data_IF_517690486928
#
_entry.id   IF_517690486928
#
_cell.length_a   1.000
_cell.length_b   1.000
_cell.length_c   1.000
_cell.angle_alpha   90.00
_cell.angle_beta   90.00
_cell.angle_gamma   90.00
#
_symmetry.space_group_name_H-M   'P 1'
#
loop_
_entity.id
_entity.type
_entity.pdbx_description
1 polymer ?
#
# COMPACT_ATOMS: atom_id res chain seq x y z
N UNK A 1 -65.68 -0.56 49.47
CA UNK A 1 -65.07 0.64 49.13
C UNK A 1 -63.24 0.34 49.50
N UNK A 2 -63.21 0.67 47.97
CA UNK A 2 -61.72 1.68 47.74
C UNK A 2 -60.24 0.41 47.44
N UNK A 3 -60.46 0.12 46.59
CA UNK A 3 -58.85 0.19 45.56
C UNK A 3 -57.43 0.21 45.90
N UNK A 4 -56.89 -0.55 44.87
CA UNK A 4 -55.75 -0.81 44.50
C UNK A 4 -55.02 -1.96 45.36
N UNK A 5 -53.66 -2.56 44.09
CA UNK A 5 -52.75 -2.31 43.38
C UNK A 5 -53.08 -2.74 42.15
N UNK A 6 -52.82 -2.55 40.95
CA UNK A 6 -52.09 -3.40 39.75
C UNK A 6 -50.74 -3.66 39.38
N UNK A 7 -50.35 -4.53 39.71
CA UNK A 7 -49.14 -4.52 39.75
C UNK A 7 -48.28 -4.87 38.41
N UNK A 8 -47.27 -4.20 37.93
CA UNK A 8 -46.71 -4.56 36.87
C UNK A 8 -46.08 -5.79 36.99
N UNK A 9 -45.82 -6.93 36.11
CA UNK A 9 -44.97 -7.90 35.59
C UNK A 9 -44.52 -7.85 34.35
N UNK A 10 -43.49 -6.81 34.35
CA UNK A 10 -42.49 -6.76 33.12
C UNK A 10 -41.78 -7.27 33.94
N UNK A 11 -41.43 -8.71 33.14
CA UNK A 11 -40.51 -9.98 32.77
C UNK A 11 -39.60 -9.65 31.81
N UNK A 12 -38.24 -9.60 32.26
CA UNK A 12 -37.04 -9.26 31.48
C UNK A 12 -36.98 -9.99 29.91
N UNK A 13 -36.64 -10.07 28.77
CA UNK A 13 -36.12 -10.57 27.72
C UNK A 13 -35.83 -9.76 26.63
N UNK A 14 -34.45 -8.94 27.12
CA UNK A 14 -33.59 -8.31 26.45
C UNK A 14 -32.38 -7.99 26.65
N UNK A 15 -31.79 -8.91 27.02
CA UNK A 15 -30.19 -8.21 27.80
C UNK A 15 -29.15 -9.65 26.91
N UNK A 16 -29.16 -10.58 25.69
CA UNK A 16 -28.79 -11.35 25.63
C UNK A 16 -28.39 -10.59 23.65
N UNK A 17 -28.65 -9.45 23.37
CA UNK A 17 -28.31 -9.02 22.26
C UNK A 17 -27.61 -7.59 22.43
N UNK A 18 -25.77 -8.13 22.57
CA UNK A 18 -25.24 -6.87 22.11
C UNK A 18 -23.73 -7.09 22.29
N UNK A 19 -23.85 -8.52 22.40
CA UNK A 19 -22.19 -9.25 22.74
C UNK A 19 -21.58 -9.56 21.41
N UNK A 20 -22.59 -8.89 20.45
CA UNK A 20 -21.62 -9.41 19.01
C UNK A 20 -20.59 -8.89 18.52
N UNK A 21 -19.45 -9.07 19.20
CA UNK A 21 -17.98 -8.54 18.77
C UNK A 21 -18.31 -8.29 17.10
N UNK A 22 -17.79 -7.14 16.65
CA UNK A 22 -18.39 -6.81 15.64
C UNK A 22 -17.10 -7.35 14.79
N UNK A 23 -17.26 -8.00 14.10
CA UNK A 23 -16.16 -8.75 13.09
C UNK A 23 -15.19 -7.47 12.45
N UNK A 24 -13.89 -8.16 13.04
CA UNK A 24 -12.86 -7.56 12.49
C UNK A 24 -12.90 -7.19 11.27
N UNK A 25 -12.39 -5.27 10.85
CA UNK A 25 -12.50 -5.60 9.64
C UNK A 25 -11.70 -5.94 8.10
N UNK A 26 -10.76 -6.99 8.75
CA UNK A 26 -10.10 -7.79 8.42
C UNK A 26 -9.02 -6.83 7.57
N UNK A 27 -8.10 -7.52 6.18
CA UNK A 27 -7.36 -6.41 6.06
C UNK A 27 -7.56 -5.86 4.33
N UNK A 28 -8.08 -5.11 4.40
CA UNK A 28 -8.80 -4.23 3.22
C UNK A 28 -7.40 -4.23 2.58
N UNK A 29 -7.13 -3.53 1.41
CA UNK A 29 -6.48 -3.29 0.41
C UNK A 29 -6.79 -2.98 -1.02
N UNK A 30 -6.54 -1.24 -0.93
CA UNK A 30 -7.28 -0.29 -2.29
C UNK A 30 -6.35 -1.34 -3.79
N UNK A 31 -7.14 -1.83 -4.07
CA UNK A 31 -6.24 -1.83 -5.42
C UNK A 31 -5.83 -1.08 -6.77
N UNK A 32 -5.25 -1.60 -8.09
CA UNK A 32 -4.86 -1.07 -8.80
C UNK A 32 -3.85 0.26 -8.38
N UNK A 33 -3.42 1.25 -8.78
CA UNK A 33 -2.40 2.25 -8.71
C UNK A 33 -1.88 2.72 -7.37
N UNK A 34 -1.20 2.70 -6.94
CA UNK A 34 -0.34 3.40 -5.42
C UNK A 34 1.30 4.16 -6.20
N UNK A 35 0.79 5.13 -5.26
CA UNK A 35 2.32 6.25 -5.06
C UNK A 35 3.42 5.91 -3.94
N UNK A 36 4.54 4.99 -4.50
CA UNK A 36 5.26 4.87 -3.57
C UNK A 36 6.40 5.87 -3.39
N UNK A 37 6.67 6.54 -1.77
CA UNK A 37 8.72 6.97 -2.06
C UNK A 37 9.60 6.27 -1.54
N UNK A 38 10.48 6.03 -1.53
CA UNK A 38 11.89 5.25 -1.37
C UNK A 38 12.68 6.03 -0.08
N UNK A 39 13.02 5.55 0.60
CA UNK A 39 13.65 6.54 1.97
C UNK A 39 15.06 5.37 1.54
N UNK A 40 16.29 6.04 1.51
CA UNK A 40 17.39 5.31 2.03
C UNK A 40 17.73 4.85 2.97
N UNK A 41 17.60 3.76 3.39
CA UNK A 41 18.00 3.19 4.94
C UNK A 41 20.04 3.57 5.24
N UNK A 42 20.45 4.29 3.69
CA UNK A 42 22.23 4.44 4.40
C UNK A 42 22.53 5.20 3.24
N UNK A 43 23.65 5.42 3.05
CA UNK A 43 24.35 5.90 1.73
C UNK A 43 24.49 4.70 0.75
N UNK A 44 24.10 4.71 -0.34
CA UNK A 44 24.37 4.11 -1.42
C UNK A 44 25.65 4.44 -2.24
N UNK A 45 26.21 3.93 -3.06
CA UNK A 45 26.73 4.13 -4.23
C UNK A 45 26.31 3.86 -5.62
N UNK A 46 24.95 3.38 -5.44
CA UNK A 46 23.77 3.25 -6.37
C UNK A 46 23.05 4.75 -6.80
N UNK A 47 22.57 5.03 -7.94
CA UNK A 47 21.70 5.99 -8.01
C UNK A 47 20.45 5.80 -7.22
N UNK A 48 20.05 6.99 -6.66
CA UNK A 48 18.79 6.88 -5.38
C UNK A 48 17.65 6.60 -6.15
N UNK A 49 16.64 5.95 -5.83
CA UNK A 49 15.39 6.08 -6.62
C UNK A 49 14.33 7.09 -5.99
N UNK A 50 13.66 7.95 -6.28
CA UNK A 50 13.00 8.61 -5.63
C UNK A 50 11.69 7.68 -5.00
N UNK A 51 10.78 6.82 -6.01
CA UNK A 51 9.67 6.35 -5.75
C UNK A 51 9.71 5.50 -6.95
N UNK A 52 8.14 5.08 -7.39
CA UNK A 52 7.28 4.78 -8.60
C UNK A 52 5.90 4.47 -8.13
N UNK A 53 5.29 4.62 -9.83
CA UNK A 53 3.80 4.02 -9.23
C UNK A 53 3.69 2.34 -9.03
N UNK A 54 3.01 1.93 -7.90
CA UNK A 54 3.04 0.03 -7.63
C UNK A 54 1.37 -0.22 -8.24
N UNK A 55 1.39 -1.14 -8.97
CA UNK A 55 -0.13 -2.03 -8.96
C UNK A 55 0.30 -2.87 -7.22
N UNK A 56 -1.06 -2.59 -6.59
CA UNK A 56 -1.44 -3.46 -5.44
C UNK A 56 -2.80 -3.73 -5.91
N UNK A 57 -2.73 -5.47 -5.71
CA UNK A 57 -4.30 -6.21 -5.38
C UNK A 57 -3.96 -7.25 -4.34
N UNK A 58 -5.04 -7.28 -3.56
CA UNK A 58 -5.86 -8.32 -2.45
C UNK A 58 -6.39 -9.39 -3.86
N UNK A 59 -6.00 -10.41 -3.78
CA UNK A 59 -6.81 -11.53 -3.97
C UNK A 59 -7.23 -12.94 -2.99
N UNK A 60 -8.20 -13.35 -2.68
CA UNK A 60 -8.41 -14.76 -2.32
C UNK A 60 -8.33 -15.88 -2.64
N UNK A 61 -8.21 -16.73 -2.32
CA UNK A 61 -7.41 -18.20 -2.88
C UNK A 61 -8.95 -19.21 -2.92
N UNK A 62 -9.28 -20.49 -3.88
CA UNK A 62 -10.42 -21.21 -3.53
C UNK A 62 -10.57 -21.53 -1.79
N UNK A 63 -9.34 -21.89 -1.35
CA UNK A 63 -9.52 -22.19 0.30
C UNK A 63 -9.79 -21.23 1.61
N UNK A 64 -9.82 -20.11 1.05
CA UNK A 64 -9.92 -18.91 1.69
C UNK A 64 -8.79 -17.74 1.71
N UNK A 65 -7.32 -18.27 1.31
CA UNK A 65 -6.22 -17.64 1.63
C UNK A 65 -5.88 -16.30 1.31
N UNK A 66 -5.79 -14.88 2.01
CA UNK A 66 -5.27 -13.89 1.07
C UNK A 66 -3.97 -13.61 0.55
N UNK A 67 -4.02 -13.00 -0.45
CA UNK A 67 -3.04 -12.91 -1.10
C UNK A 67 -2.47 -11.60 -1.52
N UNK A 68 -1.38 -11.25 -1.76
CA UNK A 68 -0.82 -10.06 -1.74
C UNK A 68 0.26 -9.72 -3.20
N UNK A 69 -0.32 -8.85 -4.26
CA UNK A 69 0.46 -8.65 -5.33
C UNK A 69 1.41 -7.55 -5.12
N UNK A 70 1.82 -7.33 -5.24
CA UNK A 70 3.02 -5.94 -5.57
C UNK A 70 3.74 -5.79 -7.50
N UNK A 71 3.28 -4.98 -8.07
CA UNK A 71 3.66 -5.04 -9.56
C UNK A 71 4.34 -3.56 -9.64
N UNK A 72 5.52 -3.84 -9.41
CA UNK A 72 6.40 -2.12 -9.77
C UNK A 72 6.58 -1.88 -11.24
N UNK A 73 6.03 -0.17 -11.30
CA UNK A 73 5.94 0.11 -12.63
C UNK A 73 7.28 0.07 -13.42
N UNK A 74 8.33 -0.22 -12.94
CA UNK A 74 9.84 -0.21 -13.39
C UNK A 74 10.36 -1.88 -14.18
N UNK A 75 9.35 -3.04 -13.07
CA UNK A 75 9.65 -4.10 -13.82
C UNK A 75 8.13 -4.51 -14.77
N UNK A 76 7.27 -3.67 -15.02
CA UNK A 76 6.23 -3.60 -16.04
C UNK A 76 6.99 -3.34 -17.53
N UNK A 77 7.69 -2.03 -17.23
CA UNK A 77 8.67 -1.73 -18.50
C UNK A 77 9.29 -2.21 -19.34
N UNK A 78 9.70 -3.48 -18.65
CA UNK A 78 10.24 -4.48 -19.17
C UNK A 78 9.57 -5.61 -19.85
N UNK A 79 8.15 -5.94 -19.64
CA UNK A 79 7.51 -7.03 -19.78
C UNK A 79 7.86 -7.82 -21.20
N UNK A 80 8.10 -6.68 -21.96
CA UNK A 80 7.91 -7.03 -23.57
C UNK A 80 9.71 -7.62 -23.95
N UNK A 81 10.50 -7.40 -23.55
CA UNK A 81 11.83 -7.74 -23.07
C UNK A 81 12.59 -8.87 -22.56
N UNK A 82 11.37 -9.09 -21.36
CA UNK A 82 11.65 -10.26 -20.78
C UNK A 82 10.26 -10.69 -20.04
N UNK A 83 9.41 -11.51 -21.07
CA UNK A 83 8.11 -11.76 -21.14
C UNK A 83 7.99 -13.30 -20.23
N UNK A 84 9.31 -14.27 -19.87
CA UNK A 84 9.15 -15.55 -18.87
C UNK A 84 9.26 -15.27 -18.08
N UNK A 85 9.46 -13.77 -17.08
CA UNK A 85 9.56 -13.39 -15.75
C UNK A 85 8.16 -12.37 -15.40
N UNK A 86 7.58 -12.83 -14.47
CA UNK A 86 6.69 -12.07 -13.60
C UNK A 86 7.10 -10.79 -13.23
N UNK A 87 5.86 -9.42 -13.64
CA UNK A 87 6.81 -7.94 -12.91
C UNK A 87 6.33 -7.97 -11.67
N UNK A 88 5.81 -8.76 -11.38
CA UNK A 88 5.03 -8.84 -9.79
C UNK A 88 5.93 -9.65 -8.39
N UNK A 89 6.12 -9.72 -7.34
CA UNK A 89 6.01 -10.49 -6.20
C UNK A 89 4.06 -10.79 -5.66
N UNK A 90 4.58 -11.89 -5.24
CA UNK A 90 2.84 -12.58 -4.64
C UNK A 90 3.40 -13.11 -3.67
N UNK A 91 2.37 -12.93 -2.51
CA UNK A 91 2.84 -14.23 -1.43
C UNK A 91 1.22 -13.88 -0.10
N UNK A 92 1.30 -14.28 0.69
CA UNK A 92 0.29 -14.49 1.98
C UNK A 92 0.24 -13.01 2.57
N UNK A 93 -1.37 -12.34 2.49
CA UNK A 93 -1.62 -11.35 3.39
C UNK A 93 -2.11 -11.92 4.73
N UNK A 94 -1.93 -11.44 5.92
CA UNK A 94 -2.52 -11.76 7.34
C UNK A 94 -3.95 -11.19 6.93
N UNK A 95 -5.06 -12.12 7.43
CA UNK A 95 -6.38 -11.43 7.45
C UNK A 95 -6.96 -10.59 8.23
N UNK A 96 -6.10 -10.92 9.92
CA UNK A 96 -6.26 -9.80 10.95
C UNK A 96 -4.87 -8.56 10.76
N UNK A 97 -4.84 -7.44 11.52
CA UNK A 97 -4.52 -6.39 11.70
C UNK A 97 -3.44 -6.99 13.24
N UNK A 98 -2.50 -6.19 13.13
CA UNK A 98 -1.31 -6.44 14.37
C UNK A 98 -1.96 -5.28 15.27
N UNK A 99 -1.45 -5.12 16.15
CA UNK A 99 -1.40 -3.85 17.56
C UNK A 99 -1.52 -2.92 17.13
N UNK A 100 -0.87 -2.62 16.28
CA UNK A 100 -0.50 -1.16 15.20
C UNK A 100 -1.61 -0.85 14.49
N UNK A 101 -2.56 -1.87 14.22
CA UNK A 101 -3.58 -1.49 12.94
C UNK A 101 -2.71 -2.02 11.83
N UNK A 102 -1.73 -3.23 11.68
CA UNK A 102 -1.35 -3.32 10.02
C UNK A 102 -1.54 -4.45 9.86
N UNK A 103 -1.81 -4.84 8.46
CA UNK A 103 -1.58 -6.47 8.21
C UNK A 103 -0.43 -6.54 7.56
N UNK A 104 0.03 -7.58 7.84
CA UNK A 104 1.39 -8.25 7.37
C UNK A 104 1.53 -8.81 6.00
N UNK A 105 2.12 -8.80 5.13
CA UNK A 105 2.30 -10.06 4.00
C UNK A 105 3.36 -10.07 3.93
N UNK A 106 3.41 -11.24 3.28
CA UNK A 106 5.38 -12.07 3.26
C UNK A 106 5.29 -12.70 1.25
N UNK A 107 5.33 -12.13 0.74
CA UNK A 107 5.88 -11.85 -0.67
C UNK A 107 7.17 -12.37 -1.23
N UNK A 108 6.93 -13.18 -2.52
CA UNK A 108 8.26 -13.20 -3.06
C UNK A 108 9.33 -12.23 -3.71
N UNK A 109 10.35 -12.64 -4.40
CA UNK A 109 11.16 -11.41 -5.25
C UNK A 109 10.17 -11.71 -6.15
N UNK A 110 10.48 -10.27 -7.04
CA UNK A 110 10.42 -10.46 -8.68
C UNK A 110 11.64 -9.66 -9.30
N UNK A 111 11.76 -10.01 -10.53
CA UNK A 111 12.90 -9.75 -11.21
C UNK A 111 12.52 -10.11 -12.89
N UNK A 112 13.17 -8.97 -13.42
CA UNK A 112 13.48 -8.72 -14.65
C UNK A 112 15.09 -9.06 -15.28
N UNK A 113 14.67 -9.61 -16.40
CA UNK A 113 16.33 -9.88 -17.28
C UNK A 113 16.04 -9.92 -18.66
N UNK A 114 16.27 -8.12 -18.90
CA UNK A 114 15.89 -7.92 -19.82
C UNK A 114 17.77 -8.23 -21.22
N UNK A 115 17.68 -8.96 -22.24
CA UNK A 115 18.54 -8.52 -23.16
C UNK A 115 19.13 -7.65 -23.57
N UNK A 116 20.35 -7.64 -24.28
CA UNK A 116 20.08 -6.29 -24.96
C UNK A 116 19.87 -6.36 -26.01
N UNK A 117 19.18 -4.72 -27.36
CA UNK A 117 19.09 -4.97 -28.13
C UNK A 117 19.58 -4.13 -28.76
N UNK A 118 19.62 -3.91 -30.48
CA UNK A 118 20.58 -3.19 -30.89
C UNK A 118 20.21 -1.57 -30.30
N UNK A 119 18.98 -1.23 -29.73
CA UNK A 119 19.06 0.45 -29.07
C UNK A 119 19.19 0.91 -27.61
N UNK A 120 18.97 -0.82 -26.64
CA UNK A 120 18.99 -0.82 -25.79
C UNK A 120 20.43 -1.98 -24.63
N UNK A 121 20.95 -1.69 -23.47
CA UNK A 121 21.65 -2.31 -23.01
C UNK A 121 20.99 -3.71 -22.25
N UNK A 122 21.72 -4.48 -21.96
CA UNK A 122 20.77 -5.94 -20.98
C UNK A 122 21.22 -5.02 -19.54
N UNK A 123 19.71 -5.40 -19.08
CA UNK A 123 19.01 -4.69 -17.83
C UNK A 123 19.05 -6.34 -16.94
N UNK A 124 19.27 -6.23 -15.51
CA UNK A 124 18.45 -7.15 -14.51
C UNK A 124 18.44 -6.02 -13.36
N UNK A 125 17.06 -6.43 -13.32
CA UNK A 125 16.03 -5.57 -11.84
C UNK A 125 15.74 -6.70 -11.17
N UNK A 126 15.87 -6.43 -9.49
CA UNK A 126 15.49 -7.46 -8.90
C UNK A 126 14.63 -6.26 -7.77
N UNK A 127 13.91 -6.92 -7.33
CA UNK A 127 12.62 -6.02 -5.98
C UNK A 127 12.33 -7.65 -4.87
N UNK A 128 13.49 -7.47 -4.34
CA UNK A 128 13.43 -8.55 -2.52
C UNK A 128 12.30 -7.31 -1.36
N UNK A 129 10.77 -8.05 -1.35
CA UNK A 129 10.54 -6.64 -0.34
C UNK A 129 10.59 -7.38 0.83
N UNK A 130 10.18 -6.93 1.86
CA UNK A 130 10.46 -7.25 3.38
C UNK A 130 9.55 -6.73 4.55
N UNK A 131 8.91 -7.19 5.43
CA UNK A 131 7.95 -6.58 6.75
C UNK A 131 6.95 -5.56 6.04
N UNK A 132 6.10 -5.78 4.93
CA UNK A 132 5.56 -5.08 4.05
C UNK A 132 4.28 -5.33 4.80
N UNK A 133 3.62 -4.29 5.07
CA UNK A 133 2.29 -3.99 6.25
C UNK A 133 1.58 -3.52 5.65
N UNK A 134 0.13 -3.17 5.21
CA UNK A 134 -0.65 -2.99 4.37
C UNK A 134 -1.62 -2.24 6.02
N UNK A 135 -2.05 -0.86 5.89
CA UNK A 135 -2.46 -0.26 6.92
C UNK A 135 -3.97 -0.28 6.88
N UNK A 136 -4.62 -0.92 8.43
CA UNK A 136 -5.60 -1.67 8.31
C UNK A 136 -7.11 -0.96 9.47
N UNK A 137 -6.50 0.70 9.63
CA UNK A 137 -7.86 1.81 10.69
C UNK A 137 -8.96 2.06 9.49
N UNK A 138 -9.47 2.08 10.79
CA UNK A 138 -10.86 2.57 10.13
C UNK A 138 -10.71 3.91 9.69
N UNK A 139 -10.05 4.91 10.01
CA UNK A 139 -9.62 6.13 9.43
C UNK A 139 -8.66 6.14 7.90
N UNK A 140 -8.06 4.92 7.46
CA UNK A 140 -7.33 4.79 6.52
C UNK A 140 -6.93 3.26 6.20
N UNK A 141 -8.67 2.47 5.97
CA UNK A 141 -8.49 1.50 5.58
C UNK A 141 -7.76 0.88 4.28
N UNK A 142 -6.55 -0.07 4.48
CA UNK A 142 -6.59 -0.42 2.86
C UNK A 142 -5.62 0.47 2.35
N UNK A 143 -5.35 1.83 2.14
CA UNK A 143 -4.97 2.87 1.40
C UNK A 143 -3.42 3.57 1.87
N UNK A 144 -3.14 2.79 2.85
CA UNK A 144 -1.30 3.17 3.08
C UNK A 144 -0.69 1.79 3.32
N UNK A 145 0.18 2.21 3.03
CA UNK A 145 1.79 0.63 3.56
C UNK A 145 2.90 1.41 4.05
N UNK A 146 3.75 0.59 4.58
CA UNK A 146 5.16 0.42 4.94
C UNK A 146 5.88 -0.79 4.52
N UNK A 147 6.88 -0.77 4.24
CA UNK A 147 7.59 -1.84 3.20
C UNK A 147 9.04 -1.58 3.69
N UNK A 148 10.17 -2.50 3.58
CA UNK A 148 11.29 -2.42 3.07
C UNK A 148 11.93 -3.13 2.19
N UNK A 149 12.53 -2.45 1.06
CA UNK A 149 13.06 -3.45 -0.47
C UNK A 149 14.07 -2.68 -0.18
N UNK A 150 15.02 -3.88 -0.55
CA UNK A 150 16.29 -4.38 -1.18
C UNK A 150 15.79 -4.24 -2.77
N UNK A 151 16.72 -3.30 -3.81
CA UNK A 151 16.04 -2.84 -4.90
C UNK A 151 17.94 -3.33 -5.86
N UNK A 152 17.95 -4.32 -6.63
CA UNK A 152 19.07 -4.48 -7.50
C UNK A 152 18.60 -4.40 -8.94
N UNK A 153 19.84 -3.46 -9.06
CA UNK A 153 20.10 -2.90 -10.83
C UNK A 153 21.20 -3.16 -11.07
N UNK A 154 21.28 -3.70 -12.36
CA UNK A 154 22.73 -3.90 -12.77
C UNK A 154 23.86 -4.10 -12.02
N UNK A 155 23.19 -5.00 -11.08
CA UNK A 155 24.37 -5.37 -9.73
C UNK A 155 24.65 -4.39 -8.94
N UNK A 156 24.19 -3.26 -8.98
CA UNK A 156 24.11 -2.12 -7.57
C UNK A 156 22.68 -2.41 -6.77
N UNK A 157 23.24 -2.22 -5.91
CA UNK A 157 22.47 -2.81 -4.55
C UNK A 157 22.00 -1.51 -3.98
N UNK A 158 20.92 -1.12 -3.79
CA UNK A 158 20.24 -0.04 -2.49
C UNK A 158 18.96 -0.61 -1.46
N UNK A 159 19.14 -0.13 -0.49
CA UNK A 159 17.98 -0.61 0.58
C UNK A 159 17.40 0.60 1.11
N UNK A 160 15.69 0.37 1.12
CA UNK A 160 14.93 1.42 1.14
C UNK A 160 13.71 1.37 2.28
N UNK A 161 13.28 2.45 3.14
CA UNK A 161 12.14 2.11 3.72
C UNK A 161 10.93 2.77 2.63
N UNK A 162 10.28 1.59 2.08
CA UNK A 162 9.11 2.44 1.47
C UNK A 162 7.67 2.97 1.85
N UNK A 163 7.22 3.93 1.74
CA UNK A 163 5.91 4.73 2.23
C UNK A 163 5.14 4.91 0.65
N UNK A 164 3.73 4.07 1.20
CA UNK A 164 3.07 4.31 -0.08
C UNK A 164 1.86 4.51 0.16
N UNK A 165 1.02 5.04 -0.63
CA UNK A 165 -0.46 5.66 -0.49
C UNK A 165 -1.50 5.59 -1.93
N UNK A 166 -2.38 5.17 -1.65
CA UNK A 166 -3.52 5.10 -2.52
C UNK A 166 -4.55 5.94 -2.24
N UNK A 167 -5.13 7.20 -3.52
CA UNK A 167 -4.72 6.58 -5.02
C UNK A 167 -3.18 7.28 -5.41
N UNK A 168 -2.76 6.35 -6.17
CA UNK A 168 -1.44 6.54 -6.30
C UNK A 168 -1.08 7.22 -7.83
N UNK A 169 -2.35 7.72 -8.54
CA UNK A 169 -2.33 8.65 -9.88
C UNK A 169 -2.84 9.98 -9.87
N UNK A 170 -2.79 10.37 -8.46
CA UNK A 170 -3.26 11.46 -8.52
C UNK A 170 -1.69 12.46 -8.76
N UNK A 171 -1.87 13.50 -9.98
CA UNK A 171 -0.61 14.17 -10.65
C UNK A 171 -0.61 15.79 -9.68
N UNK A 172 0.72 16.05 -9.70
CA UNK A 172 0.73 17.20 -8.82
C UNK A 172 1.75 18.62 -9.54
N UNK A 173 1.73 18.24 -10.36
CA UNK A 173 2.47 19.14 -11.82
C UNK A 173 1.29 20.55 -11.68
N UNK A 174 1.89 21.57 -11.25
CA UNK A 174 1.42 22.64 -12.01
C UNK A 174 1.26 23.15 -13.33
N UNK A 175 0.81 24.39 -13.85
CA UNK A 175 1.10 24.67 -15.27
C UNK A 175 2.14 24.50 -16.03
N UNK A 176 3.16 24.70 -15.03
CA UNK A 176 4.97 25.01 -15.32
C UNK A 176 5.27 23.53 -15.58
N UNK A 177 5.16 22.41 -14.86
CA UNK A 177 5.13 21.20 -14.75
C UNK A 177 6.70 21.19 -13.68
N UNK A 178 6.26 22.26 -12.62
CA UNK A 178 6.86 21.60 -11.09
C UNK A 178 6.06 21.34 -9.94
N UNK A 179 6.67 20.85 -8.92
CA UNK A 179 5.97 19.96 -7.97
C UNK A 179 4.75 21.27 -7.03
N UNK A 180 3.27 20.74 -6.94
CA UNK A 180 3.23 21.84 -5.83
C UNK A 180 1.85 20.96 -4.93
N UNK A 181 2.65 21.33 -3.91
CA UNK A 181 1.99 20.58 -2.53
C UNK A 181 -0.09 20.77 -2.32
N UNK A 182 -0.41 22.04 -2.81
CA UNK A 182 -1.30 22.82 -2.82
C UNK A 182 -2.59 21.76 -3.55
N UNK A 183 -1.87 21.20 -5.08
CA UNK A 183 -3.22 19.81 -5.55
C UNK A 183 -3.00 18.70 -4.33
N UNK A 184 -2.05 18.38 -3.65
CA UNK A 184 -2.25 17.37 -3.11
C UNK A 184 -2.91 17.34 -1.89
N UNK A 185 -2.80 18.82 -1.26
CA UNK A 185 -4.19 18.87 -0.35
C UNK A 185 -4.89 19.07 -0.52
N UNK A 186 -5.55 19.48 -2.07
CA UNK A 186 -7.08 19.69 -1.82
C UNK A 186 -7.57 18.71 -3.32
N UNK A 187 -6.89 17.56 -3.55
CA UNK A 187 -7.12 16.55 -4.25
C UNK A 187 -8.21 15.51 -3.56
N UNK A 188 -9.77 15.73 -4.14
CA UNK A 188 -11.01 15.10 -4.10
C UNK A 188 -10.67 13.93 -3.99
N UNK A 189 -9.40 12.94 -4.65
CA UNK A 189 -9.83 11.63 -4.20
C UNK A 189 -8.65 11.20 -3.02
N UNK A 190 -7.73 11.88 -2.43
CA UNK A 190 -6.65 11.79 -1.48
C UNK A 190 -7.75 11.89 -0.31
N UNK A 191 -7.71 11.24 1.07
CA UNK A 191 -8.10 11.62 2.21
C UNK A 191 -8.25 12.66 2.48
N UNK A 192 -8.94 13.57 2.95
CA UNK A 192 -8.24 15.22 3.88
C UNK A 192 -7.52 14.71 4.72
N UNK A 193 -7.83 14.21 5.13
CA UNK A 193 -7.09 13.75 6.81
C UNK A 193 -5.43 13.15 6.68
N UNK A 194 -5.17 13.01 4.88
CA UNK A 194 -3.75 12.10 4.86
C UNK A 194 -2.58 13.64 4.89
N UNK A 195 -1.78 13.41 5.47
CA UNK A 195 -0.49 14.49 5.27
C UNK A 195 0.38 14.41 3.79
N UNK A 196 -0.12 14.69 2.79
CA UNK A 196 0.46 13.69 1.55
C UNK A 196 1.80 15.93 1.15
N UNK A 197 2.30 15.14 0.33
CA UNK A 197 3.32 15.83 -0.44
C UNK A 197 3.56 15.75 -1.89
N UNK A 198 4.14 16.56 -3.08
CA UNK A 198 4.22 16.36 -4.40
C UNK A 198 5.64 15.77 -4.32
N UNK A 199 6.23 14.59 -4.96
CA UNK A 199 7.50 14.43 -5.24
C UNK A 199 7.92 14.78 -6.20
N UNK A 200 9.07 15.41 -5.86
CA UNK A 200 9.63 16.87 -7.30
C UNK A 200 10.31 15.85 -8.43
N UNK A 201 10.22 14.51 -8.23
CA UNK A 201 10.95 13.76 -9.28
C UNK A 201 9.52 12.74 -10.27
N UNK A 202 8.86 12.29 -8.96
CA UNK A 202 7.58 11.34 -10.07
C UNK A 202 6.66 12.35 -10.21
N UNK A 203 6.13 13.44 -9.59
CA UNK A 203 5.11 14.78 -9.75
C UNK A 203 3.82 13.78 -9.59
N UNK A 204 3.69 13.11 -7.99
CA UNK A 204 2.71 12.42 -7.95
C UNK A 204 2.30 12.71 -6.39
N UNK A 205 1.33 12.48 -5.63
CA UNK A 205 1.19 12.61 -4.78
C UNK A 205 1.70 11.76 -3.73
N UNK A 206 2.75 11.88 -2.62
CA UNK A 206 2.72 10.54 -2.13
C UNK A 206 2.95 10.90 -0.29
N UNK A 207 2.78 10.11 0.25
CA UNK A 207 3.09 9.84 2.08
C UNK A 207 3.95 11.28 2.24
N UNK A 208 3.42 12.22 3.50
CA UNK A 208 4.37 13.32 3.64
C UNK A 208 5.53 12.45 4.60
N UNK A 209 5.25 12.24 5.53
CA UNK A 209 5.40 10.96 6.70
C UNK A 209 5.19 9.70 6.12
N UNK A 210 5.92 8.70 7.62
CA UNK A 210 6.13 7.53 7.52
C UNK A 210 4.32 6.87 8.03
N UNK A 211 3.71 6.45 6.77
CA UNK A 211 2.17 5.72 7.39
C UNK A 211 2.24 5.16 8.87
N UNK A 212 0.84 4.91 9.15
CA UNK A 212 -0.25 6.23 8.94
C UNK A 212 0.26 7.73 9.25
N UNK A 213 0.12 8.55 7.61
CA UNK A 213 0.47 9.82 7.29
C UNK A 213 -0.27 10.29 6.99
N UNK A 214 -1.09 11.10 8.72
CA UNK A 214 -2.17 11.53 9.25
C UNK A 214 -2.04 12.96 9.41
N UNK A 215 -3.07 13.71 9.39
CA UNK A 215 -2.35 15.62 9.15
C UNK A 215 -2.46 15.65 11.30
#
# INVERSE_FOLDING_TARGET
MNRRLLGMLVAASLMAACETEQPPIGCPVQSLTWAVTYKPKGPSSCPVKAGEQLGIQKFSTPTGEEQLSIKPATLVALDERDPERLAYSIGALAKEADAEGFCSATVGTAEKQAPATADLPATSITYAWSNVRILALPLAPGTQMVADLTYTEDGCTAEYEVWGMWPGDVDCANEAGEPDNGICANAGGINPDFSTVCDPTQLRCVPAKRPPSLR
#
